data_IF_577475932113
#
_entry.id   IF_577475932113
#
_cell.length_a   1.000
_cell.length_b   1.000
_cell.length_c   1.000
_cell.angle_alpha   90.00
_cell.angle_beta   90.00
_cell.angle_gamma   90.00
#
_symmetry.space_group_name_H-M   'P 1'
#
loop_
_entity.id
_entity.type
_entity.pdbx_description
1 polymer ?
#
# COMPACT_ATOMS: atom_id res chain seq x y z
N UNK A 1 6.83 6.82 -8.80
CA UNK A 1 4.70 7.08 -8.78
C UNK A 1 4.78 8.63 -9.00
N UNK A 2 3.56 8.58 -9.52
CA UNK A 2 3.41 10.15 -9.64
C UNK A 2 2.78 10.55 -8.58
N UNK A 3 2.76 12.15 -8.61
CA UNK A 3 2.25 13.29 -7.32
C UNK A 3 0.63 12.86 -6.96
N UNK A 4 -0.44 13.04 -7.63
CA UNK A 4 -1.86 12.80 -7.75
C UNK A 4 -2.25 11.97 -6.66
N UNK A 5 -1.53 10.82 -6.68
CA UNK A 5 -2.34 10.28 -5.17
C UNK A 5 -2.09 10.84 -4.10
N UNK A 6 -1.02 11.84 -3.41
CA UNK A 6 -0.85 12.75 -2.60
C UNK A 6 -2.03 13.91 -2.85
N UNK A 7 -2.72 14.03 -3.89
CA UNK A 7 -3.67 15.36 -4.17
C UNK A 7 -5.02 14.62 -3.98
N UNK A 8 -5.26 13.11 -4.34
CA UNK A 8 -6.38 12.75 -4.27
C UNK A 8 -6.96 11.60 -2.77
N UNK A 9 -6.04 11.14 -2.03
CA UNK A 9 -6.08 10.94 -0.75
C UNK A 9 -6.57 11.56 0.27
N UNK A 10 -7.44 11.51 0.59
CA UNK A 10 -8.37 11.64 1.80
C UNK A 10 -8.62 10.55 2.69
N UNK A 11 -8.15 11.02 3.71
CA UNK A 11 -8.26 10.21 5.02
C UNK A 11 -9.92 9.80 5.21
N UNK A 12 -10.53 11.12 5.32
CA UNK A 12 -12.23 10.69 5.63
C UNK A 12 -12.94 9.84 4.63
N UNK A 13 -12.35 9.77 3.14
CA UNK A 13 -12.87 8.75 2.54
C UNK A 13 -12.59 7.36 2.17
N UNK A 14 -11.77 6.99 3.29
CA UNK A 14 -11.07 5.56 3.61
C UNK A 14 -12.06 4.17 2.95
N UNK A 15 -13.34 4.41 4.14
CA UNK A 15 -14.00 3.92 3.67
C UNK A 15 -14.75 3.41 2.45
N UNK A 16 -14.87 4.91 1.66
CA UNK A 16 -15.76 5.09 0.31
C UNK A 16 -14.56 4.13 -0.28
N UNK A 17 -13.40 4.50 -0.31
CA UNK A 17 -12.12 4.12 -1.32
C UNK A 17 -12.03 2.51 -1.18
N UNK A 18 -12.68 2.18 0.14
CA UNK A 18 -12.30 0.62 0.24
C UNK A 18 -13.31 -0.14 -0.24
N UNK A 19 -14.84 0.60 -0.12
CA UNK A 19 -16.25 -0.08 -0.74
C UNK A 19 -15.95 0.12 -2.23
N UNK A 20 -15.24 0.62 -2.75
CA UNK A 20 -15.18 0.87 -4.33
C UNK A 20 -14.18 -0.19 -4.71
N UNK A 21 -13.31 -0.69 -3.91
CA UNK A 21 -12.29 -1.68 -4.27
C UNK A 21 -12.73 -3.05 -4.42
N UNK A 22 -14.14 -3.32 -3.73
CA UNK A 22 -14.59 -4.53 -3.91
C UNK A 22 -15.37 -4.62 -5.17
N UNK A 23 -15.62 -3.63 -5.87
CA UNK A 23 -16.28 -3.33 -7.40
C UNK A 23 -15.49 -3.05 -8.35
N UNK A 24 -14.28 -2.65 -8.32
CA UNK A 24 -13.64 -2.65 -9.30
C UNK A 24 -13.03 -3.59 -10.62
N UNK A 25 -12.90 -3.07 -11.43
CA UNK A 25 -11.94 -3.48 -12.66
C UNK A 25 -10.49 -3.84 -12.27
N UNK A 26 -9.79 -4.47 -13.09
CA UNK A 26 -8.17 -4.54 -12.61
C UNK A 26 -7.70 -3.15 -12.63
N UNK A 27 -7.63 -2.27 -13.56
CA UNK A 27 -7.33 -1.08 -13.50
C UNK A 27 -7.60 -0.17 -12.74
N UNK A 28 -8.76 -0.14 -12.45
CA UNK A 28 -8.86 0.65 -11.37
C UNK A 28 -8.58 0.22 -9.62
N UNK A 29 -8.98 -1.21 -9.76
CA UNK A 29 -8.21 -2.04 -8.18
C UNK A 29 -6.61 -1.42 -7.74
N UNK A 30 -6.16 -1.35 -8.66
CA UNK A 30 -4.46 -0.79 -9.04
C UNK A 30 -4.65 0.63 -8.71
N UNK A 31 -5.36 1.55 -9.45
CA UNK A 31 -5.39 2.99 -9.10
C UNK A 31 -6.02 3.03 -7.49
N UNK A 32 -7.09 2.38 -6.93
CA UNK A 32 -7.56 2.79 -5.95
C UNK A 32 -6.98 2.01 -4.79
N UNK A 33 -5.84 0.97 -4.90
CA UNK A 33 -5.04 0.41 -4.25
C UNK A 33 -4.12 1.39 -3.46
N UNK A 34 -3.29 1.98 -4.66
CA UNK A 34 -2.49 3.25 -4.28
C UNK A 34 -2.88 4.44 -3.73
N UNK A 35 -4.59 4.70 -3.74
CA UNK A 35 -4.95 6.15 -2.86
C UNK A 35 -5.14 5.00 -1.62
N UNK A 36 -5.66 4.02 -1.35
CA UNK A 36 -5.46 3.47 0.29
C UNK A 36 -4.32 3.33 1.45
N UNK A 37 -2.89 2.68 -0.04
CA UNK A 37 -1.88 2.93 0.91
C UNK A 37 -1.22 4.41 0.98
N UNK A 38 -1.60 5.46 0.22
CA UNK A 38 -1.28 6.70 0.65
C UNK A 38 -2.33 7.07 1.94
N UNK A 39 -3.39 7.18 1.63
CA UNK A 39 -4.52 6.76 2.81
C UNK A 39 -4.16 6.56 4.07
N UNK A 40 -3.42 5.36 4.06
CA UNK A 40 -2.95 4.52 5.23
C UNK A 40 -1.78 5.22 6.06
N UNK A 41 -0.63 5.35 4.93
CA UNK A 41 0.54 6.40 5.18
C UNK A 41 0.75 7.65 5.69
N UNK A 42 -0.59 8.30 5.70
CA UNK A 42 -0.94 9.47 5.95
C UNK A 42 -1.28 9.35 7.27
N UNK A 43 -1.52 8.17 8.14
CA UNK A 43 -1.85 8.40 9.34
C UNK A 43 -0.34 8.08 10.42
N UNK A 44 0.69 8.22 9.52
CA UNK A 44 2.58 8.31 10.21
C UNK A 44 2.22 6.85 10.93
N UNK A 45 3.14 6.67 11.98
CA UNK A 45 2.99 6.17 13.12
C UNK A 45 1.87 5.43 13.60
N UNK A 46 0.97 6.33 13.88
CA UNK A 46 -0.46 5.04 13.87
C UNK A 46 -1.10 4.79 12.55
N UNK A 47 -0.50 4.44 11.53
CA UNK A 47 -1.58 3.81 10.85
C UNK A 47 -1.39 2.34 11.44
N UNK A 48 -0.54 1.49 11.47
CA UNK A 48 -0.96 0.15 11.92
C UNK A 48 -1.86 -0.24 12.99
N UNK A 49 -2.59 0.78 13.72
CA UNK A 49 -3.71 1.10 14.97
C UNK A 49 -5.20 1.17 14.22
N UNK A 50 -4.80 1.66 13.18
CA UNK A 50 -6.23 1.75 12.30
C UNK A 50 -7.64 0.44 11.53
N UNK A 51 -8.37 0.75 11.81
CA UNK A 51 -8.68 -0.74 11.71
C UNK A 51 -9.17 -1.30 10.42
N UNK A 52 -8.85 -0.18 9.24
CA UNK A 52 -8.64 -0.71 7.46
C UNK A 52 -7.33 -1.40 7.42
N UNK A 53 -6.35 -0.94 8.14
CA UNK A 53 -4.80 -1.53 7.87
C UNK A 53 -4.82 -2.98 7.51
N UNK A 54 -5.18 -3.79 8.45
CA UNK A 54 -5.33 -5.21 8.18
C UNK A 54 -6.07 -5.64 6.73
N UNK A 55 -7.08 -5.00 6.92
CA UNK A 55 -8.00 -5.42 5.41
C UNK A 55 -7.09 -4.68 4.19
N UNK A 56 -6.44 -4.05 3.97
CA UNK A 56 -5.52 -3.23 2.83
C UNK A 56 -4.36 -4.40 2.82
N UNK A 57 -4.20 -4.37 3.91
CA UNK A 57 -2.62 -5.69 3.85
C UNK A 57 -3.16 -7.02 3.14
N UNK A 58 -4.20 -7.56 3.60
CA UNK A 58 -4.66 -8.82 3.37
C UNK A 58 -5.45 -8.84 1.85
N UNK A 59 -5.84 -7.66 1.25
CA UNK A 59 -6.24 -7.03 0.07
C UNK A 59 -4.95 -7.09 -0.93
N UNK A 60 -3.86 -6.58 -0.61
CA UNK A 60 -2.20 -6.58 -1.07
C UNK A 60 -1.84 -8.32 -1.51
N UNK A 61 -2.14 -9.15 -0.53
CA UNK A 61 -1.56 -10.44 -0.21
C UNK A 61 -1.92 -11.31 -0.91
N UNK A 62 -3.85 -10.98 -0.47
CA UNK A 62 -4.37 -11.90 -1.57
C UNK A 62 -4.26 -11.49 -2.89
N UNK A 63 -4.34 -10.62 -3.48
CA UNK A 63 -4.24 -10.00 -5.01
C UNK A 63 -2.56 -9.76 -5.47
N UNK A 64 -1.53 -10.04 -5.03
CA UNK A 64 -0.38 -9.54 -5.03
C UNK A 64 -0.23 -9.82 -6.36
N UNK A 65 -0.01 -10.90 -6.95
CA UNK A 65 0.04 -10.80 -8.78
C UNK A 65 0.02 -9.74 -9.80
N UNK A 66 -1.16 -8.96 -9.05
CA UNK A 66 -2.33 -7.31 -9.74
C UNK A 66 -1.14 -6.36 -8.87
N UNK A 67 -0.46 -6.36 -7.75
CA UNK A 67 -0.16 -5.31 -7.07
C UNK A 67 1.36 -5.30 -6.50
N UNK A 68 2.07 -6.34 -6.67
CA UNK A 68 3.68 -6.68 -6.85
C UNK A 68 4.58 -5.89 -7.06
N UNK A 69 3.87 -4.74 -7.97
CA UNK A 69 5.04 -3.68 -8.21
C UNK A 69 4.62 -2.54 -7.09
N UNK A 70 3.39 -2.16 -7.02
CA UNK A 70 3.19 -1.59 -5.78
C UNK A 70 3.95 -1.95 -4.47
N UNK A 71 3.76 -3.34 -3.98
CA UNK A 71 4.39 -3.72 -2.71
C UNK A 71 5.79 -3.68 -2.86
N UNK A 72 6.89 -3.46 -4.14
CA UNK A 72 7.91 -3.19 -4.75
C UNK A 72 8.18 -1.71 -3.91
N UNK A 73 7.29 -0.95 -4.94
CA UNK A 73 7.78 0.40 -4.54
C UNK A 73 7.40 1.08 -3.26
N UNK A 74 6.56 1.00 -2.56
CA UNK A 74 6.62 1.00 -1.09
C UNK A 74 7.74 0.74 -0.06
N UNK A 75 8.30 -0.70 -0.67
CA UNK A 75 9.07 -1.57 0.29
C UNK A 75 10.40 -0.99 -0.11
N UNK A 76 10.70 0.33 -0.32
CA UNK A 76 11.69 1.23 -0.85
C UNK A 76 12.90 0.22 -0.40
N UNK A 77 13.25 -0.94 -1.70
CA UNK A 77 13.75 -1.78 -1.50
C UNK A 77 15.43 -1.19 -2.24
N UNK A 78 15.85 0.28 -2.41
CA UNK A 78 16.75 0.63 -2.40
C UNK A 78 17.53 1.38 -1.84
N UNK A 79 16.81 1.65 -0.57
CA UNK A 79 16.99 2.15 1.18
C UNK A 79 17.69 1.29 1.67
N UNK A 80 18.71 1.15 2.38
CA UNK A 80 19.20 0.89 3.81
C UNK A 80 18.14 0.87 4.61
N UNK A 81 18.40 -0.40 5.43
CA UNK A 81 17.72 0.07 6.90
C UNK A 81 17.89 1.06 7.94
N UNK A 82 19.03 1.57 7.62
CA UNK A 82 19.22 2.54 8.35
C UNK A 82 18.79 4.14 7.67
N UNK A 83 18.46 4.16 7.17
CA UNK A 83 17.74 5.39 6.12
C UNK A 83 16.15 5.57 6.11
N UNK A 84 15.49 4.62 7.17
CA UNK A 84 14.26 4.58 7.02
C UNK A 84 14.05 5.76 7.42
N UNK A 85 14.12 7.05 8.08
CA UNK A 85 13.92 8.28 8.29
C UNK A 85 13.10 9.33 7.03
N UNK A 86 13.13 8.50 5.84
CA UNK A 86 12.92 9.24 4.63
C UNK A 86 11.98 8.15 3.87
N UNK A 87 11.73 7.06 4.62
CA UNK A 87 10.96 5.89 4.49
C UNK A 87 9.36 6.32 4.42
N UNK A 88 8.60 5.43 3.71
CA UNK A 88 7.11 5.29 4.06
C UNK A 88 6.73 4.77 5.37
N UNK A 89 5.60 5.21 6.00
CA UNK A 89 5.57 4.29 7.94
C UNK A 89 5.31 3.00 7.33
N UNK A 90 4.74 2.58 6.17
CA UNK A 90 4.12 1.32 5.50
C UNK A 90 5.27 0.28 4.86
N UNK A 91 6.55 0.67 5.30
CA UNK A 91 7.65 0.39 4.23
C UNK A 91 8.17 -0.84 4.67
N UNK A 92 8.38 -1.21 6.09
CA UNK A 92 8.42 -1.99 6.88
C UNK A 92 7.52 -3.62 6.47
N UNK A 93 5.93 -3.12 6.12
CA UNK A 93 5.17 -4.41 6.02
C UNK A 93 5.19 -4.65 4.66
N UNK A 94 5.62 -4.00 3.84
CA UNK A 94 5.48 -3.78 2.15
C UNK A 94 6.93 -4.74 1.99
N UNK A 95 7.95 -4.61 2.93
CA UNK A 95 8.85 -5.58 2.62
C UNK A 95 8.88 -7.13 2.94
N UNK A 96 7.81 -7.13 4.14
CA UNK A 96 7.74 -8.24 4.63
C UNK A 96 6.23 -9.14 3.70
N UNK A 97 5.82 -8.53 2.96
CA UNK A 97 4.87 -9.03 1.68
C UNK A 97 6.02 -8.90 1.05
N UNK A 98 6.48 -8.12 0.40
CA UNK A 98 7.81 -8.50 -1.22
C UNK A 98 8.35 -10.12 -0.59
N UNK A 99 9.13 -10.01 0.91
CA UNK A 99 9.57 -11.50 1.19
C UNK A 99 8.81 -12.54 1.12
N UNK A 100 7.48 -12.47 1.76
CA UNK A 100 6.71 -13.68 1.39
C UNK A 100 6.18 -14.00 0.00
N UNK A 101 6.25 -13.40 -0.61
CA UNK A 101 6.06 -13.53 -1.77
C UNK A 101 7.60 -13.41 -3.21
N UNK A 102 8.61 -13.68 -2.33
CA UNK A 102 9.69 -13.68 -3.10
C UNK A 102 9.90 -14.89 -4.23
N UNK A 103 8.68 -16.21 -4.54
CA UNK A 103 8.88 -16.54 -5.15
C UNK A 103 8.20 -16.61 -6.72
N UNK A 104 7.38 -15.11 -6.72
CA UNK A 104 7.32 -14.60 -7.91
C UNK A 104 8.26 -14.24 -8.82
N UNK A 105 9.32 -13.59 -8.21
CA UNK A 105 10.61 -12.86 -8.77
C UNK A 105 11.59 -13.77 -9.32
N UNK A 106 11.46 -15.33 -9.69
CA UNK A 106 12.21 -15.99 -10.05
C UNK A 106 12.22 -16.23 -11.39
#
# INVERSE_FOLDING_TARGET
MQDWPIEVADNRRLDEFLSAYSECNDDECFVLMVILLECIDNFGEQYHKHPSWPVIYDLLDKHITRHIYTVWYWSCTDCEDEELEDAFYITSDMRALLKKHAYLLR
#
